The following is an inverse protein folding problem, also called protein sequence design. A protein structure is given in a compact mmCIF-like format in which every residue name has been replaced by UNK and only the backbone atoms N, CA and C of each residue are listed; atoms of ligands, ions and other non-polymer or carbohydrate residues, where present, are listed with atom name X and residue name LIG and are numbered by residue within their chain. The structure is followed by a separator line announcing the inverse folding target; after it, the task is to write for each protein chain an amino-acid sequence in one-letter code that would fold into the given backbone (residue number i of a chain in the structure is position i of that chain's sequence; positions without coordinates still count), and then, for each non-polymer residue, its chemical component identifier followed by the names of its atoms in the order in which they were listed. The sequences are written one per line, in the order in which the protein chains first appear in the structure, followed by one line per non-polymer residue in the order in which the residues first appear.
data_IF_838889229912
#
_entry.id   IF_838889229912
#
_cell.length_a   1.000
_cell.length_b   1.000
_cell.length_c   1.000
_cell.angle_alpha   90.00
_cell.angle_beta   90.00
_cell.angle_gamma   90.00
#
_symmetry.space_group_name_H-M   'P 1'
#
loop_
_entity.id
_entity.type
_entity.pdbx_description
1 polymer ?
#
# COMPACT_ATOMS: atom_id res chain seq x y z
N UNK A 1 -35.48 46.57 12.80
CA UNK A 1 -34.29 45.90 12.95
C UNK A 1 -34.60 44.25 12.25
N UNK A 2 -33.85 44.34 11.18
CA UNK A 2 -34.53 42.87 10.28
C UNK A 2 -33.06 42.06 10.29
N UNK A 3 -33.18 40.48 10.89
CA UNK A 3 -32.30 39.82 11.49
C UNK A 3 -32.48 38.78 10.48
N UNK A 4 -31.37 38.74 8.94
CA UNK A 4 -30.98 38.15 7.96
C UNK A 4 -30.81 36.40 8.39
N UNK A 5 -31.39 35.57 8.67
CA UNK A 5 -30.82 34.47 9.14
C UNK A 5 -30.58 33.81 7.86
N UNK A 6 -28.72 33.84 7.44
CA UNK A 6 -28.17 33.05 6.97
C UNK A 6 -28.50 31.34 7.16
N UNK A 7 -29.27 30.37 6.25
CA UNK A 7 -29.14 29.31 6.36
C UNK A 7 -27.79 28.54 5.88
N UNK A 8 -27.13 28.16 6.77
CA UNK A 8 -25.84 27.18 5.91
C UNK A 8 -26.23 26.22 5.46
N UNK A 9 -26.71 25.74 4.17
CA UNK A 9 -26.68 24.44 3.77
C UNK A 9 -25.26 23.85 4.32
N UNK A 10 -25.19 22.52 5.10
CA UNK A 10 -23.92 21.75 4.96
C UNK A 10 -24.67 20.40 4.09
N UNK A 11 -23.74 20.56 3.28
CA UNK A 11 -24.02 19.11 2.30
C UNK A 11 -23.22 18.19 3.04
N UNK A 12 -23.89 17.38 3.36
CA UNK A 12 -23.43 16.10 4.37
C UNK A 12 -23.10 14.92 2.78
N UNK A 13 -21.50 15.52 2.36
CA UNK A 13 -21.39 14.43 1.19
C UNK A 13 -21.43 13.02 1.18
N UNK A 14 -22.83 12.12 1.06
CA UNK A 14 -22.75 10.87 1.69
C UNK A 14 -22.31 10.64 0.33
N UNK A 15 -21.31 9.57 0.17
CA UNK A 15 -20.63 8.64 -0.59
C UNK A 15 -21.99 8.08 -0.93
N UNK A 16 -22.31 7.85 -2.32
CA UNK A 16 -22.82 7.08 -2.83
C UNK A 16 -22.95 5.62 -3.20
N UNK A 17 -22.68 3.86 -2.58
CA UNK A 17 -22.40 2.79 -2.56
C UNK A 17 -22.50 2.50 -4.14
N UNK A 18 -22.93 3.15 -5.03
CA UNK A 18 -22.95 2.50 -6.08
C UNK A 18 -21.96 2.23 -7.20
N UNK A 19 -20.91 2.07 -6.66
CA UNK A 19 -19.90 2.39 -7.32
C UNK A 19 -18.74 1.75 -6.52
N UNK A 20 -18.70 0.85 -5.79
CA UNK A 20 -17.27 0.70 -5.08
C UNK A 20 -17.17 -0.92 -5.82
N UNK A 21 -15.58 -0.86 -5.96
CA UNK A 21 -14.85 -1.62 -6.85
C UNK A 21 -14.11 -2.35 -5.83
N UNK A 22 -13.44 -3.62 -6.16
CA UNK A 22 -12.03 -4.71 -5.31
C UNK A 22 -11.11 -4.42 -6.48
N UNK A 23 -10.05 -3.49 -5.71
CA UNK A 23 -8.69 -3.44 -6.53
C UNK A 23 -8.17 -5.08 -5.90
N UNK A 24 -7.72 -6.14 -6.71
CA UNK A 24 -6.51 -7.00 -6.77
C UNK A 24 -5.46 -6.62 -6.28
N UNK A 25 -4.92 -7.17 -5.52
CA UNK A 25 -3.37 -6.90 -5.15
C UNK A 25 -2.96 -8.62 -5.32
N UNK A 26 -2.16 -8.68 -6.15
CA UNK A 26 -1.51 -9.93 -6.09
C UNK A 26 -0.13 -9.63 -4.75
N UNK A 27 0.07 -10.83 -4.49
CA UNK A 27 1.14 -10.96 -2.89
C UNK A 27 2.05 -11.93 -3.74
N UNK A 28 3.23 -11.41 -3.96
CA UNK A 28 4.25 -13.15 -4.15
C UNK A 28 3.91 -13.36 -5.46
N UNK A 29 3.15 -12.77 -6.55
CA UNK A 29 2.67 -13.96 -7.54
C UNK A 29 4.04 -14.12 -8.52
N UNK A 30 3.90 -15.44 -8.96
CA UNK A 30 4.91 -16.30 -10.27
C UNK A 30 6.45 -16.25 -9.06
N UNK A 31 6.13 -16.24 -7.45
CA UNK A 31 7.35 -16.22 -6.94
C UNK A 31 8.29 -14.70 -6.82
N UNK A 32 7.47 -14.00 -7.07
CA UNK A 32 8.23 -12.44 -7.75
C UNK A 32 8.32 -11.80 -5.50
N UNK A 33 9.30 -11.22 -5.20
CA UNK A 33 9.08 -10.25 -4.33
C UNK A 33 8.20 -8.99 -4.54
N UNK A 34 7.53 -9.36 -4.90
CA UNK A 34 6.21 -8.01 -5.43
C UNK A 34 4.67 -8.07 -4.66
N UNK A 35 4.41 -6.55 -5.41
CA UNK A 35 2.78 -6.61 -5.23
C UNK A 35 2.48 -5.93 -6.55
N UNK A 36 1.47 -6.68 -7.39
CA UNK A 36 1.34 -6.55 -8.13
C UNK A 36 -0.26 -6.23 -8.56
N UNK A 37 -0.51 -4.99 -8.86
CA UNK A 37 -0.18 -3.78 -9.18
C UNK A 37 0.68 -3.28 -7.89
N UNK A 38 2.17 -2.64 -8.13
CA UNK A 38 2.35 -2.01 -6.99
C UNK A 38 2.32 0.08 -6.87
N UNK A 39 1.43 0.14 -7.69
CA UNK A 39 0.74 1.22 -7.35
C UNK A 39 -0.89 0.92 -7.70
N UNK A 40 -1.70 2.02 -6.83
CA UNK A 40 -2.82 1.59 -7.03
C UNK A 40 -4.02 3.17 -6.52
N UNK A 41 -4.60 3.61 -7.28
CA UNK A 41 -5.61 4.84 -7.28
C UNK A 41 -7.48 3.80 -6.95
N UNK A 42 -7.92 4.22 -5.62
CA UNK A 42 -8.90 3.39 -4.58
C UNK A 42 -9.74 4.56 -4.33
N UNK A 43 -11.15 4.93 -4.60
CA UNK A 43 -12.04 5.32 -4.20
C UNK A 43 -12.38 5.00 -2.94
N UNK A 44 -13.52 6.23 -2.20
CA UNK A 44 -14.12 5.99 -0.96
C UNK A 44 -14.80 4.96 -1.29
N UNK A 45 -14.70 3.92 -0.28
CA UNK A 45 -15.88 2.74 -0.93
C UNK A 45 -15.06 1.35 -1.44
N UNK A 46 -13.95 1.69 -1.82
CA UNK A 46 -13.63 0.41 -2.42
C UNK A 46 -13.26 -0.56 -1.47
N UNK A 47 -12.64 -1.49 -1.86
CA UNK A 47 -11.75 -2.58 -1.32
C UNK A 47 -10.98 -3.34 -2.06
N UNK A 48 -9.44 -3.19 -1.48
CA UNK A 48 -8.65 -3.70 -1.49
C UNK A 48 -7.91 -4.84 -1.49
N UNK A 49 -7.91 -5.83 -2.23
CA UNK A 49 -8.00 -7.31 -1.94
C UNK A 49 -6.70 -7.71 -2.21
N UNK A 50 -6.14 -8.06 -1.00
CA UNK A 50 -4.74 -8.73 -1.09
C UNK A 50 -4.32 -10.42 -1.30
N UNK A 51 -4.20 -10.95 -2.28
CA UNK A 51 -4.33 -11.80 -2.60
C UNK A 51 -2.70 -13.24 -2.50
N UNK A 52 -2.82 -13.90 -1.61
CA UNK A 52 -1.27 -13.80 -1.34
C UNK A 52 -1.06 -15.28 -2.26
N UNK A 53 -0.15 -15.41 -3.04
CA UNK A 53 0.11 -15.90 -3.96
C UNK A 53 1.27 -17.39 -3.31
N UNK A 54 2.99 -17.35 -3.23
CA UNK A 54 3.61 -18.31 -3.16
C UNK A 54 4.18 -17.81 -1.85
N UNK A 55 5.20 -18.62 -1.13
CA UNK A 55 6.32 -18.01 0.08
C UNK A 55 5.50 -17.45 1.24
N UNK A 56 6.49 -16.50 1.59
CA UNK A 56 5.68 -15.92 3.05
C UNK A 56 5.88 -14.56 2.83
N UNK A 57 4.67 -13.83 3.15
CA UNK A 57 4.63 -12.45 2.26
C UNK A 57 3.69 -11.64 3.62
N UNK A 58 3.88 -10.50 3.49
CA UNK A 58 3.02 -9.43 4.28
C UNK A 58 2.37 -8.42 3.80
N UNK A 59 1.18 -7.88 4.51
CA UNK A 59 0.93 -6.86 4.03
C UNK A 59 1.37 -5.92 5.60
N UNK A 60 2.28 -4.74 5.59
CA UNK A 60 2.28 -3.90 6.63
C UNK A 60 2.53 -2.80 5.91
N UNK A 61 1.73 -1.58 7.14
CA UNK A 61 1.64 -0.09 6.89
C UNK A 61 2.89 0.26 7.37
N UNK A 62 3.44 1.21 6.58
CA UNK A 62 4.95 2.09 6.49
C UNK A 62 4.67 3.55 6.54
N UNK A 63 5.60 4.42 6.30
CA UNK A 63 5.40 6.17 5.84
C UNK A 63 6.44 5.91 4.62
N UNK A 64 5.77 6.74 3.75
CA UNK A 64 6.46 7.37 2.99
C UNK A 64 7.93 7.85 3.26
N UNK A 65 8.03 8.55 4.50
CA UNK A 65 9.59 8.79 4.79
C UNK A 65 10.34 7.88 5.34
N UNK A 66 9.88 6.17 5.59
CA UNK A 66 10.23 4.90 6.02
C UNK A 66 9.21 3.65 5.54
N UNK A 67 10.20 3.56 4.53
CA UNK A 67 9.08 2.45 3.64
C UNK A 67 9.65 1.20 3.98
N UNK A 68 10.46 0.76 4.56
CA UNK A 68 10.73 -0.63 5.38
C UNK A 68 10.43 -0.89 6.81
N UNK A 69 9.66 -0.07 7.51
CA UNK A 69 9.17 0.04 9.29
C UNK A 69 8.22 0.13 9.21
N UNK A 70 7.14 -0.51 9.97
CA UNK A 70 6.19 -0.25 10.87
C UNK A 70 5.71 0.76 11.28
N UNK A 71 4.74 1.50 10.80
CA UNK A 71 4.12 2.69 11.28
C UNK A 71 3.83 2.63 12.42
N UNK A 72 4.13 3.22 13.71
CA UNK A 72 4.10 3.01 15.07
C UNK A 72 2.92 4.26 15.46
N UNK A 73 3.60 5.50 14.46
CA UNK A 73 2.81 6.45 14.91
C UNK A 73 2.62 7.30 13.94
N UNK A 74 1.33 8.30 13.66
CA UNK A 74 0.78 9.03 14.99
C UNK A 74 -0.36 7.40 15.97
N UNK A 75 -0.85 6.69 15.30
CA UNK A 75 -0.83 5.31 15.45
C UNK A 75 -0.20 4.03 14.94
N UNK A 76 -0.81 2.85 15.78
CA UNK A 76 0.15 1.69 15.14
C UNK A 76 -0.47 1.27 13.90
N UNK A 77 0.23 1.59 12.72
CA UNK A 77 -0.23 0.74 11.42
C UNK A 77 -0.72 -0.53 11.42
N UNK A 78 -1.43 -0.67 9.65
CA UNK A 78 -2.42 -1.91 9.58
C UNK A 78 -1.03 -3.11 9.03
N UNK A 79 -1.47 -3.57 9.63
CA UNK A 79 -0.95 -5.24 8.98
C UNK A 79 -1.40 -6.80 9.29
N UNK A 80 -1.52 -7.24 8.03
CA UNK A 80 -1.72 -9.13 7.83
C UNK A 80 -1.46 -9.76 8.40
N UNK A 81 -0.04 -9.56 9.04
CA UNK A 81 0.75 -10.42 9.68
C UNK A 81 1.07 -11.35 8.67
N UNK A 82 2.25 -12.17 8.74
CA UNK A 82 2.43 -13.57 7.94
C UNK A 82 1.81 -14.27 7.42
N UNK A 83 2.04 -14.02 6.29
CA UNK A 83 0.49 -15.10 5.09
C UNK A 83 1.40 -16.41 4.43
N UNK A 84 1.90 -17.28 4.90
CA UNK A 84 2.83 -18.27 4.45
C UNK A 84 1.87 -18.90 3.56
N UNK A 85 2.39 -19.05 2.54
CA UNK A 85 1.48 -20.17 1.00
C UNK A 85 2.59 -21.04 0.84
N UNK A 86 2.12 -22.54 0.53
CA UNK A 86 2.86 -23.72 0.54
C UNK A 86 2.41 -23.74 -1.22
N UNK A 87 3.68 -24.47 -1.64
CA UNK A 87 3.73 -24.55 -3.20
C UNK A 87 2.36 -25.67 -3.96
N UNK A 88 2.00 -25.14 -4.52
CA UNK A 88 0.60 -26.49 -5.12
C UNK A 88 -0.87 -25.59 -4.36
N UNK A 89 -0.57 -24.91 -3.46
CA UNK A 89 -1.94 -24.17 -3.01
C UNK A 89 -2.95 -23.66 -4.05
N UNK A 90 -4.09 -23.82 -4.12
CA UNK A 90 -5.15 -23.97 -5.44
C UNK A 90 -6.53 -22.60 -4.32
N UNK A 91 -6.50 -22.93 -3.19
CA UNK A 91 -6.89 -21.88 -2.61
C UNK A 91 -6.51 -20.62 -1.61
N UNK A 92 -6.02 -19.74 -2.76
CA UNK A 92 -5.37 -18.97 -1.71
C UNK A 92 -6.18 -18.08 -0.83
N UNK A 93 -4.91 -17.46 0.51
CA UNK A 93 -5.71 -16.96 1.13
C UNK A 93 -5.52 -15.11 0.78
N UNK A 94 -6.98 -15.00 1.09
CA UNK A 94 -6.96 -13.47 0.86
C UNK A 94 -7.11 -12.60 2.33
N UNK A 95 -6.87 -11.02 2.27
CA UNK A 95 -6.82 -10.28 3.01
C UNK A 95 -7.60 -9.10 2.57
N UNK A 96 -7.81 -8.23 3.11
CA UNK A 96 -9.49 -7.49 3.08
C UNK A 96 -8.90 -5.99 3.76
N UNK A 97 -8.74 -4.61 3.06
CA UNK A 97 -8.78 -3.51 3.58
C UNK A 97 -10.21 -2.88 3.08
N UNK A 98 -11.24 -1.80 3.36
CA UNK A 98 -11.77 -0.67 3.12
C UNK A 98 -11.10 0.40 3.22
N UNK A 99 -11.52 1.50 1.62
CA UNK A 99 -10.95 2.69 1.73
C UNK A 99 -12.11 3.71 2.17
N UNK A 100 -11.75 4.20 3.45
CA UNK A 100 -12.48 5.24 3.84
C UNK A 100 -12.34 6.36 3.46
N UNK A 101 -11.04 6.56 3.46
CA UNK A 101 -10.54 7.96 3.60
C UNK A 101 -9.55 8.12 2.66
N UNK A 102 -10.04 9.04 1.20
CA UNK A 102 -9.20 8.70 0.01
C UNK A 102 -8.34 9.89 0.32
N UNK A 103 -8.22 11.02 1.62
CA UNK A 103 -7.29 12.06 1.71
C UNK A 103 -6.11 11.41 2.09
N UNK A 104 -5.94 10.64 2.97
CA UNK A 104 -5.10 9.74 3.46
C UNK A 104 -4.07 8.96 2.53
N UNK A 105 -2.93 8.91 2.23
CA UNK A 105 -2.12 8.07 1.00
C UNK A 105 -1.70 6.94 2.11
N UNK A 106 -1.70 5.91 2.16
CA UNK A 106 -1.48 4.28 2.18
C UNK A 106 0.01 3.81 1.67
N UNK A 107 0.77 3.57 2.43
CA UNK A 107 2.07 3.26 2.38
C UNK A 107 2.25 1.63 2.90
N UNK A 108 2.92 0.90 1.76
CA UNK A 108 2.86 -0.60 2.69
C UNK A 108 4.08 -1.01 1.80
N UNK A 109 4.63 -2.43 2.71
CA UNK A 109 5.87 -3.07 2.26
C UNK A 109 5.41 -4.24 3.05
N UNK A 110 6.62 -5.53 2.54
CA UNK A 110 6.49 -6.40 3.01
C UNK A 110 8.09 -6.55 4.04
N UNK A 111 7.30 -7.54 5.23
CA UNK A 111 7.70 -7.29 7.13
C UNK A 111 9.08 -8.48 6.57
N UNK A 112 8.92 -8.90 5.67
CA UNK A 112 10.08 -10.52 5.24
C UNK A 112 11.23 -10.08 5.58
N UNK A 113 12.40 -10.55 6.44
CA UNK A 113 13.46 -10.30 5.94
C UNK A 113 14.29 -11.40 6.27
N UNK A 114 13.77 -12.58 6.44
CA UNK A 114 14.82 -13.82 5.71
C UNK A 114 14.17 -14.58 4.77
N UNK A 115 14.83 -15.39 3.61
CA UNK A 115 16.20 -15.10 3.64
C UNK A 115 16.91 -13.72 2.87
N UNK A 116 15.96 -13.21 2.66
CA UNK A 116 16.28 -11.76 2.36
C UNK A 116 15.26 -10.63 3.03
N UNK A 117 15.84 -9.33 3.16
CA UNK A 117 14.83 -8.63 3.06
C UNK A 117 13.99 -8.19 1.60
N UNK A 118 12.37 -8.89 2.03
CA UNK A 118 11.51 -8.38 0.41
C UNK A 118 11.21 -6.78 0.32
N UNK A 119 11.36 -6.08 1.51
CA UNK A 119 11.54 -4.57 1.21
C UNK A 119 12.30 -4.08 0.69
N UNK A 120 13.82 -4.12 1.40
CA UNK A 120 14.77 -3.76 0.57
C UNK A 120 15.37 -4.35 -0.84
N UNK A 121 14.22 -5.20 -1.53
CA UNK A 121 14.15 -5.90 -2.79
C UNK A 121 13.33 -4.76 -3.78
N UNK A 122 12.56 -4.12 -3.35
CA UNK A 122 11.42 -3.06 -4.18
C UNK A 122 10.41 -3.65 -3.99
N UNK A 123 10.19 -4.68 -2.23
CA UNK A 123 8.04 -5.11 -1.87
C UNK A 123 7.55 -3.91 -1.11
N UNK A 124 7.11 -2.75 -2.02
CA UNK A 124 6.63 -1.86 -1.52
C UNK A 124 5.43 -1.85 -2.21
N UNK A 125 4.52 -1.23 -2.12
CA UNK A 125 3.21 -0.56 -2.60
C UNK A 125 2.71 0.84 -1.81
N UNK A 126 2.08 1.44 -3.05
CA UNK A 126 1.59 2.55 -2.70
C UNK A 126 -0.16 2.40 -2.89
N UNK A 127 -0.95 3.48 -2.26
CA UNK A 127 -2.51 3.39 -2.33
C UNK A 127 -2.65 4.78 -2.36
N UNK A 128 -3.19 5.43 -3.72
CA UNK A 128 -3.77 7.02 -3.37
C UNK A 128 -2.69 7.56 -3.49
N UNK A 129 -1.28 8.00 -4.15
CA UNK A 129 0.07 8.38 -4.16
C UNK A 129 -0.38 9.81 -4.22
N UNK A 130 0.14 10.94 -3.42
CA UNK A 130 0.28 12.55 -3.61
C UNK A 130 0.63 12.85 -4.49
N UNK A 131 0.52 13.93 -5.45
CA UNK A 131 1.66 15.11 -5.76
C UNK A 131 2.98 14.98 -5.43
N UNK A 132 4.22 14.94 -5.36
CA UNK A 132 5.11 15.16 -5.08
C UNK A 132 5.89 13.84 -4.17
N UNK A 133 5.10 12.82 -4.18
CA UNK A 133 5.28 11.36 -3.50
C UNK A 133 4.70 10.53 -4.36
N UNK A 134 5.85 10.51 -5.33
CA UNK A 134 5.49 9.55 -5.85
C UNK A 134 5.61 7.44 -5.72
N UNK A 135 5.46 6.37 -6.21
CA UNK A 135 5.89 5.07 -5.95
C UNK A 135 7.41 5.05 -5.98
N UNK A 136 8.20 5.59 -7.46
CA UNK A 136 9.16 5.93 -7.86
C UNK A 136 9.79 5.90 -6.83
N UNK A 137 9.83 7.60 -6.13
CA UNK A 137 10.26 7.63 -4.80
C UNK A 137 10.36 7.03 -3.47
N UNK A 138 9.22 6.11 -3.17
CA UNK A 138 8.79 5.12 -2.11
C UNK A 138 9.91 3.87 -2.17
N UNK A 139 9.87 3.61 -3.71
CA UNK A 139 10.48 2.67 -4.16
C UNK A 139 11.57 2.80 -3.98
N UNK A 140 12.55 3.99 -4.00
CA UNK A 140 14.00 4.21 -3.61
C UNK A 140 14.36 4.72 -2.68
N UNK A 141 13.39 4.99 -1.58
CA UNK A 141 13.72 5.68 0.03
C UNK A 141 14.52 4.27 0.89
N UNK A 142 14.77 3.33 -0.08
CA UNK A 142 15.19 2.37 1.15
C UNK A 142 16.72 2.73 1.87
N UNK A 143 16.58 2.59 3.26
CA UNK A 143 18.08 3.10 4.15
C UNK A 143 19.15 2.55 4.19
N UNK A 144 19.50 1.55 3.07
CA UNK A 144 20.84 0.96 2.35
C UNK A 144 21.48 1.93 1.33
N UNK A 145 20.73 3.16 1.48
CA UNK A 145 21.85 4.42 0.08
C UNK A 145 23.15 4.34 1.11
N UNK A 146 23.85 4.19 2.22
CA UNK A 146 24.95 4.13 3.16
C UNK A 146 26.06 3.70 2.44
N UNK A 147 25.73 2.46 1.59
CA UNK A 147 26.62 1.29 1.16
C UNK A 147 27.04 1.50 -0.36
N UNK A 148 26.26 2.76 -1.21
CA UNK A 148 26.30 3.08 -2.71
C UNK A 148 26.19 2.01 -3.22
N UNK A 149 25.19 0.58 -2.76
CA UNK A 149 24.90 -0.29 -3.77
C UNK A 149 23.29 0.29 -4.34
N UNK A 150 23.36 1.38 -4.86
CA UNK A 150 21.85 1.22 -5.47
C UNK A 150 21.76 -0.07 -6.62
N UNK A 151 20.50 -1.04 -6.64
CA UNK A 151 20.76 -1.44 -7.71
C UNK A 151 19.96 -0.40 -8.70
N UNK A 152 20.77 -0.88 -9.69
CA UNK A 152 20.29 0.10 -11.08
C UNK A 152 18.76 0.34 -11.32
N UNK A 153 18.42 1.00 -11.73
CA UNK A 153 17.30 0.88 -12.33
C UNK A 153 17.50 1.15 -13.74
N UNK A 154 17.04 0.28 -14.58
CA UNK A 154 17.35 -0.13 -16.14
C UNK A 154 17.05 0.91 -16.98
N UNK A 155 16.00 1.80 -16.32
CA UNK A 155 15.79 2.76 -16.89
C UNK A 155 16.09 4.10 -16.86
N UNK A 156 17.28 4.54 -15.70
CA UNK A 156 17.95 5.18 -15.88
C UNK A 156 19.68 4.74 -15.90
N UNK A 157 19.64 4.89 -16.71
CA UNK A 157 21.85 5.10 -17.24
C UNK A 157 21.77 6.10 -17.43
N UNK A 158 23.14 6.40 -16.02
CA UNK A 158 23.93 7.49 -16.09
C UNK A 158 25.39 6.42 -16.20
#
# INVERSE_FOLDING_TARGET
MYFSVVVIAIALLYADPANAVDHLILVGGNGALAFDPPDITAAAGDTIVFEFQGNNHSVTQSTFANPCTRQIRPSLGISSGFMPVAAGTTALPQWLINVDDVTVPLWFFCAQISPVSHCNQGMVLSVNAPAGQTFVQFQESFPYTLLGLRPSNPNNRQ
#
